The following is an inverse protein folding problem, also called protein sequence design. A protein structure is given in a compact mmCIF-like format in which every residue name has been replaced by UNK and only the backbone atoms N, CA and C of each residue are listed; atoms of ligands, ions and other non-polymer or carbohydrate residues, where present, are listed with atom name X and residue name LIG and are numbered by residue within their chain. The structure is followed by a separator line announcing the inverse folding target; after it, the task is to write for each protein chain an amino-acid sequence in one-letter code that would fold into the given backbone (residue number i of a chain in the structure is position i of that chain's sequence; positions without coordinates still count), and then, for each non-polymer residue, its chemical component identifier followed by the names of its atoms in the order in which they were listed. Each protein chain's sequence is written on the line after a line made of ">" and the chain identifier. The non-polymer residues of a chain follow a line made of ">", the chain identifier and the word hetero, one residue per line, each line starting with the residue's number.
data_IF_828839865534
#
_entry.id   IF_828839865534
#
_cell.length_a   1.000
_cell.length_b   1.000
_cell.length_c   1.000
_cell.angle_alpha   90.00
_cell.angle_beta   90.00
_cell.angle_gamma   90.00
#
_symmetry.space_group_name_H-M   'P 1'
#
loop_
_entity.id
_entity.type
_entity.pdbx_description
1 polymer ?
#
# COMPACT_ATOMS: atom_id res chain seq x y z
N UNK A 1 9.86 -3.75 37.18
CA UNK A 1 9.00 -4.54 36.30
C UNK A 1 8.52 -4.23 34.67
N UNK A 2 10.61 -3.87 34.48
CA UNK A 2 10.62 -3.98 33.04
C UNK A 2 10.87 -5.39 32.53
N UNK A 3 10.92 -6.59 33.30
CA UNK A 3 11.52 -7.62 32.30
C UNK A 3 10.31 -8.29 32.52
N UNK A 4 8.97 -8.36 32.14
CA UNK A 4 8.16 -9.36 31.44
C UNK A 4 7.66 -8.82 30.11
N UNK A 5 7.67 -7.33 29.51
CA UNK A 5 7.92 -7.36 28.23
C UNK A 5 8.44 -8.08 27.26
N UNK A 6 9.88 -7.91 27.53
CA UNK A 6 10.75 -8.45 26.58
C UNK A 6 10.57 -9.92 26.38
N UNK A 7 9.80 -10.87 27.02
CA UNK A 7 9.74 -12.56 26.76
C UNK A 7 8.20 -12.73 26.14
N UNK A 8 7.39 -11.53 26.13
CA UNK A 8 6.48 -12.12 25.28
C UNK A 8 6.80 -11.33 23.81
N UNK A 9 7.18 -10.42 23.65
CA UNK A 9 7.64 -10.15 22.29
C UNK A 9 8.94 -11.25 21.71
N UNK A 10 9.34 -12.09 22.86
CA UNK A 10 10.56 -12.85 22.05
C UNK A 10 9.59 -13.78 21.88
N UNK A 11 8.48 -14.47 22.58
CA UNK A 11 7.97 -15.86 21.74
C UNK A 11 7.16 -15.22 20.38
N UNK A 12 6.45 -14.12 20.86
CA UNK A 12 6.03 -13.29 19.57
C UNK A 12 7.01 -13.81 18.31
N UNK A 13 8.32 -13.58 18.35
CA UNK A 13 8.98 -13.23 17.21
C UNK A 13 9.35 -15.07 16.92
N UNK A 14 9.03 -16.06 17.97
CA UNK A 14 9.78 -17.20 17.69
C UNK A 14 8.25 -17.92 17.06
N UNK A 15 7.64 -17.71 17.23
CA UNK A 15 6.11 -18.05 16.86
C UNK A 15 6.09 -17.78 15.19
N UNK A 16 6.79 -16.73 14.78
CA UNK A 16 6.51 -16.15 13.28
C UNK A 16 7.81 -17.11 12.48
N UNK A 17 8.62 -18.18 13.40
CA UNK A 17 9.62 -18.44 12.49
C UNK A 17 8.85 -20.00 12.68
N UNK A 18 7.91 -20.25 12.96
CA UNK A 18 7.30 -21.71 13.22
C UNK A 18 8.06 -22.55 13.80
N UNK A 19 9.05 -21.76 14.86
CA UNK A 19 9.67 -22.59 15.90
C UNK A 19 8.80 -23.24 17.08
N UNK A 20 7.87 -24.30 17.20
CA UNK A 20 7.59 -25.10 18.47
C UNK A 20 8.00 -24.93 19.33
N UNK A 21 7.25 -24.60 20.49
CA UNK A 21 8.04 -24.44 21.63
C UNK A 21 8.40 -26.15 22.32
N UNK A 22 10.03 -26.27 22.35
CA UNK A 22 10.32 -27.36 22.64
C UNK A 22 9.47 -27.89 24.49
N UNK A 23 8.73 -28.87 23.95
CA UNK A 23 7.69 -29.28 25.14
C UNK A 23 8.79 -30.10 26.47
N UNK A 24 9.25 -29.18 27.45
CA UNK A 24 10.08 -29.67 28.17
C UNK A 24 9.91 -30.92 29.32
N UNK A 25 8.23 -31.40 28.93
CA UNK A 25 7.84 -32.32 29.56
C UNK A 25 8.11 -33.60 28.93
N UNK A 26 8.68 -33.35 27.60
CA UNK A 26 8.92 -34.71 26.87
C UNK A 26 10.60 -35.10 27.11
N UNK A 27 11.07 -34.45 27.96
CA UNK A 27 12.50 -34.53 28.16
C UNK A 27 12.67 -36.02 28.23
N UNK A 28 13.42 -36.67 27.58
CA UNK A 28 13.67 -37.83 27.94
C UNK A 28 14.75 -38.07 29.10
N UNK A 29 13.72 -38.66 29.91
CA UNK A 29 14.67 -39.06 31.84
C UNK A 29 15.64 -39.65 31.05
N UNK A 30 16.89 -39.18 31.41
CA UNK A 30 17.97 -40.18 31.03
C UNK A 30 18.22 -40.96 32.41
N UNK A 31 17.85 -42.43 31.96
CA UNK A 31 18.04 -43.63 33.10
C UNK A 31 19.58 -43.20 33.04
N UNK A 32 20.41 -42.80 33.91
CA UNK A 32 21.89 -42.95 33.63
C UNK A 32 22.13 -44.42 33.87
N UNK A 33 23.53 -45.24 33.30
CA UNK A 33 23.70 -46.40 33.48
C UNK A 33 24.05 -46.87 35.05
N UNK A 34 23.20 -47.57 35.65
CA UNK A 34 23.38 -48.09 37.34
C UNK A 34 24.97 -48.34 37.34
N UNK A 35 25.64 -47.96 38.45
CA UNK A 35 27.04 -48.15 38.89
C UNK A 35 26.93 -49.91 38.81
N UNK A 36 27.56 -50.50 38.12
CA UNK A 36 27.69 -51.95 37.87
C UNK A 36 28.63 -52.52 39.30
N UNK A 37 28.06 -53.00 40.77
CA UNK A 37 28.74 -53.12 41.92
C UNK A 37 29.69 -53.83 41.38
N UNK A 38 30.96 -53.53 41.64
CA UNK A 38 31.78 -54.37 41.80
C UNK A 38 31.20 -55.73 42.70
N UNK A 39 31.47 -56.91 42.00
CA UNK A 39 31.45 -57.99 42.86
C UNK A 39 32.74 -58.76 42.62
N UNK A 40 33.66 -58.27 43.91
CA UNK A 40 34.80 -59.43 43.73
C UNK A 40 34.35 -60.32 44.25
N UNK A 41 34.50 -61.63 43.82
CA UNK A 41 34.50 -62.78 44.16
C UNK A 41 36.46 -63.20 44.47
N UNK A 42 36.46 -63.84 45.34
CA UNK A 42 37.76 -64.31 45.98
C UNK A 42 38.39 -65.49 45.02
N UNK A 43 39.58 -65.54 44.99
CA UNK A 43 40.37 -66.52 44.30
C UNK A 43 40.68 -67.53 45.75
N UNK A 44 39.96 -68.74 45.98
CA UNK A 44 40.29 -69.79 46.53
C UNK A 44 41.73 -69.78 46.76
N UNK A 45 42.53 -69.88 47.70
CA UNK A 45 43.77 -70.29 48.73
C UNK A 45 43.73 -71.64 47.88
N UNK A 46 44.68 -72.49 46.95
CA UNK A 46 44.74 -73.74 46.75
C UNK A 46 45.98 -73.93 47.39
N UNK A 47 45.73 -75.19 48.79
CA UNK A 47 46.54 -75.19 49.82
C UNK A 47 48.10 -76.15 48.79
N UNK A 48 49.44 -76.14 48.94
CA UNK A 48 50.27 -76.52 48.40
C UNK A 48 50.66 -77.90 48.87
N UNK A 49 50.64 -78.77 47.64
CA UNK A 49 50.84 -80.42 47.70
C UNK A 49 52.50 -80.46 48.78
N UNK A 50 52.60 -80.61 49.84
CA UNK A 50 54.14 -81.38 50.73
C UNK A 50 54.07 -82.53 49.97
N UNK A 51 55.07 -82.89 49.14
CA UNK A 51 55.81 -84.08 48.87
C UNK A 51 57.14 -83.95 48.22
N UNK A 52 58.25 -84.03 49.21
CA UNK A 52 59.57 -84.80 49.31
C UNK A 52 59.91 -85.36 47.72
N UNK A 53 60.58 -85.02 47.16
CA UNK A 53 61.71 -86.21 46.52
C UNK A 53 62.86 -85.13 46.56
N UNK A 54 64.05 -85.38 47.01
CA UNK A 54 65.64 -85.32 46.99
C UNK A 54 65.85 -85.77 45.66
N UNK A 55 66.89 -85.22 44.60
CA UNK A 55 67.27 -85.69 43.50
C UNK A 55 68.72 -85.16 43.29
N UNK A 56 69.44 -85.49 43.29
CA UNK A 56 70.93 -84.71 43.21
C UNK A 56 71.05 -84.61 41.85
N UNK A 57 71.16 -83.50 41.73
CA UNK A 57 71.32 -82.53 40.68
C UNK A 57 72.86 -82.46 39.64
N UNK A 58 72.97 -83.44 38.86
CA UNK A 58 74.28 -83.92 38.33
C UNK A 58 74.59 -82.14 37.37
N UNK A 59 75.54 -81.90 37.90
CA UNK A 59 76.92 -81.21 37.56
C UNK A 59 76.20 -79.85 36.32
N UNK A 60 75.97 -81.10 35.12
CA UNK A 60 75.73 -81.03 33.58
C UNK A 60 74.22 -80.25 33.31
N UNK A 61 73.32 -80.73 34.23
CA UNK A 61 71.70 -80.25 33.69
C UNK A 61 71.44 -78.79 34.03
N UNK A 62 72.38 -78.23 35.08
CA UNK A 62 72.48 -76.76 35.31
C UNK A 62 72.74 -75.64 34.26
N UNK A 63 73.92 -75.91 33.64
CA UNK A 63 74.49 -75.27 32.49
C UNK A 63 73.35 -75.36 31.08
N UNK A 64 72.97 -76.30 31.03
CA UNK A 64 71.24 -76.27 29.91
C UNK A 64 70.21 -75.91 30.20
N UNK A 65 70.38 -75.69 31.85
CA UNK A 65 68.68 -74.58 32.36
C UNK A 65 69.29 -73.41 32.09
N UNK A 66 70.50 -72.65 32.02
CA UNK A 66 70.80 -71.49 31.97
C UNK A 66 70.86 -71.01 30.75
N UNK A 67 71.54 -71.67 30.08
CA UNK A 67 71.28 -71.57 28.46
C UNK A 67 70.18 -71.36 28.03
N UNK A 68 68.93 -72.17 28.45
CA UNK A 68 67.22 -72.47 27.65
C UNK A 68 67.16 -71.55 28.72
N UNK A 69 67.25 -70.64 29.60
CA UNK A 69 66.99 -69.11 30.48
C UNK A 69 66.96 -68.15 30.18
N UNK A 70 68.20 -68.21 29.52
CA UNK A 70 68.86 -66.71 28.17
C UNK A 70 68.56 -66.95 27.02
N UNK A 71 68.08 -68.63 26.64
CA UNK A 71 67.13 -68.14 24.99
C UNK A 71 65.88 -68.01 25.02
N UNK A 72 65.01 -68.13 26.59
CA UNK A 72 63.81 -68.14 26.64
C UNK A 72 64.02 -66.24 27.27
N UNK A 73 64.58 -65.90 27.54
CA UNK A 73 64.78 -64.24 27.94
C UNK A 73 65.08 -63.63 26.79
N UNK A 74 66.03 -63.94 25.93
CA UNK A 74 65.85 -63.44 24.26
C UNK A 74 64.79 -63.19 23.25
N UNK A 75 63.78 -64.78 23.43
CA UNK A 75 62.75 -64.93 22.77
C UNK A 75 61.39 -63.82 23.50
N UNK A 76 61.41 -62.97 24.90
CA UNK A 76 60.67 -62.88 25.45
C UNK A 76 61.13 -61.52 24.75
N UNK A 77 62.05 -60.43 24.87
CA UNK A 77 62.78 -59.45 24.26
C UNK A 77 62.51 -59.12 22.81
N UNK A 78 62.72 -60.48 21.86
CA UNK A 78 62.31 -60.18 20.72
C UNK A 78 60.66 -59.64 20.40
N UNK A 79 59.87 -60.65 21.15
CA UNK A 79 58.53 -60.61 21.62
C UNK A 79 58.29 -59.56 21.79
N UNK A 80 58.43 -58.98 22.63
CA UNK A 80 58.37 -57.50 23.79
C UNK A 80 58.34 -56.18 22.62
N UNK A 81 59.80 -56.76 21.92
CA UNK A 81 59.95 -55.49 20.76
C UNK A 81 58.69 -55.55 19.91
N UNK A 82 58.36 -57.08 19.11
CA UNK A 82 57.88 -56.58 18.16
C UNK A 82 56.02 -56.34 18.48
N UNK A 83 55.91 -56.47 20.03
CA UNK A 83 55.08 -55.95 20.19
C UNK A 83 54.79 -54.38 20.21
N UNK A 84 55.73 -54.17 20.78
CA UNK A 84 56.07 -52.24 21.01
C UNK A 84 56.21 -51.76 19.34
N UNK A 85 56.47 -52.43 18.45
CA UNK A 85 56.82 -52.10 16.92
C UNK A 85 54.88 -52.10 16.70
N UNK A 86 54.07 -53.11 16.73
CA UNK A 86 52.67 -52.88 16.51
C UNK A 86 52.01 -52.30 17.44
N UNK A 87 51.86 -51.82 18.35
CA UNK A 87 51.10 -50.40 19.84
C UNK A 87 51.90 -49.33 18.82
N UNK A 88 53.18 -49.62 18.50
CA UNK A 88 53.55 -47.91 17.69
C UNK A 88 52.58 -48.16 16.28
N UNK A 89 52.65 -49.07 15.53
CA UNK A 89 52.00 -48.44 14.10
C UNK A 89 50.14 -48.83 14.38
N UNK A 90 49.84 -49.19 15.37
CA UNK A 90 48.62 -49.18 15.77
C UNK A 90 48.15 -47.55 16.20
N UNK A 91 49.13 -47.29 17.20
CA UNK A 91 48.65 -45.48 17.43
C UNK A 91 49.27 -44.61 16.64
N UNK A 92 49.97 -44.74 15.31
CA UNK A 92 50.26 -44.34 14.36
C UNK A 92 48.94 -44.05 13.29
N UNK A 93 47.92 -45.18 12.84
CA UNK A 93 47.11 -45.25 12.01
C UNK A 93 45.64 -45.24 13.39
N UNK A 94 46.04 -44.93 14.32
CA UNK A 94 44.98 -44.20 14.85
C UNK A 94 44.80 -42.98 14.78
N UNK A 95 46.17 -42.31 14.99
CA UNK A 95 46.22 -41.10 14.65
C UNK A 95 46.21 -40.03 13.40
N UNK A 96 45.92 -41.28 12.22
CA UNK A 96 46.30 -40.58 10.73
C UNK A 96 44.56 -41.13 10.49
N UNK A 97 43.43 -41.89 11.42
CA UNK A 97 42.40 -41.97 11.23
C UNK A 97 41.61 -40.76 11.77
N UNK A 98 42.09 -40.32 12.62
CA UNK A 98 41.70 -39.02 13.50
C UNK A 98 41.97 -37.79 12.58
N UNK A 99 43.16 -37.67 12.33
CA UNK A 99 43.27 -36.66 11.43
C UNK A 99 42.48 -36.16 10.29
N UNK A 100 42.15 -37.85 9.23
CA UNK A 100 40.92 -37.97 8.18
C UNK A 100 40.16 -37.58 9.18
N UNK A 101 39.59 -38.31 10.09
CA UNK A 101 37.98 -37.99 10.40
C UNK A 101 38.19 -36.15 10.66
N UNK A 102 38.94 -35.78 10.96
CA UNK A 102 39.03 -34.29 11.33
C UNK A 102 38.78 -33.26 10.17
N UNK A 103 39.05 -33.65 9.03
CA UNK A 103 39.30 -33.06 7.47
C UNK A 103 38.10 -33.57 7.09
N UNK A 104 37.70 -34.70 7.28
CA UNK A 104 35.93 -34.72 6.43
C UNK A 104 35.38 -34.29 7.24
N UNK A 105 35.25 -34.13 8.71
CA UNK A 105 34.56 -33.16 9.85
C UNK A 105 34.36 -31.30 9.27
N UNK A 106 35.98 -31.04 8.83
CA UNK A 106 35.99 -29.62 8.73
C UNK A 106 35.77 -29.54 7.11
N UNK A 107 35.63 -30.36 6.23
CA UNK A 107 35.16 -30.11 4.68
C UNK A 107 33.53 -30.13 4.88
N UNK A 108 33.11 -31.11 5.72
CA UNK A 108 31.35 -31.49 5.97
C UNK A 108 30.96 -29.99 6.34
N UNK A 109 31.63 -28.94 7.34
CA UNK A 109 31.42 -27.78 7.66
C UNK A 109 31.54 -26.84 6.80
N UNK A 110 32.58 -27.21 5.96
CA UNK A 110 32.73 -25.86 4.77
C UNK A 110 31.50 -26.26 3.55
N UNK A 111 31.09 -26.90 3.36
CA UNK A 111 30.50 -27.22 2.76
C UNK A 111 28.97 -26.80 3.09
N UNK A 112 28.79 -27.15 4.49
CA UNK A 112 27.29 -26.63 5.17
C UNK A 112 27.16 -25.24 4.69
N UNK A 113 28.65 -24.56 5.48
CA UNK A 113 28.77 -22.45 5.13
C UNK A 113 28.18 -22.20 3.87
N UNK A 114 29.12 -22.78 2.80
CA UNK A 114 28.81 -22.74 1.34
C UNK A 114 27.28 -23.06 1.24
N UNK A 115 26.48 -23.63 1.37
CA UNK A 115 25.41 -23.86 1.38
C UNK A 115 24.52 -22.99 1.91
N UNK A 116 24.89 -22.50 2.83
CA UNK A 116 24.37 -21.55 3.83
C UNK A 116 24.53 -20.24 2.85
N UNK A 117 25.52 -19.41 3.28
CA UNK A 117 25.68 -18.60 1.63
C UNK A 117 25.25 -18.60 0.32
N UNK A 118 24.80 -19.43 0.05
CA UNK A 118 24.02 -19.74 -1.10
C UNK A 118 22.39 -19.33 -1.04
N UNK A 119 22.14 -19.86 -0.19
CA UNK A 119 20.81 -19.81 0.42
C UNK A 119 20.41 -18.38 0.61
N UNK A 120 21.56 -17.96 1.46
CA UNK A 120 20.99 -15.98 1.88
C UNK A 120 21.32 -15.22 0.82
N UNK A 121 22.33 -15.59 -0.59
CA UNK A 121 22.44 -14.79 -1.71
C UNK A 121 21.22 -14.94 -1.98
N UNK A 122 20.54 -16.22 -2.50
CA UNK A 122 19.45 -16.46 -2.92
C UNK A 122 17.98 -15.63 -2.50
N UNK A 123 18.14 -15.44 -1.16
CA UNK A 123 17.04 -14.43 -0.53
C UNK A 123 17.41 -13.25 -1.02
N UNK A 124 18.39 -12.27 -1.13
CA UNK A 124 18.81 -11.28 -1.18
C UNK A 124 18.28 -11.02 -2.57
N UNK A 125 18.37 -11.65 -3.33
CA UNK A 125 18.55 -11.90 -4.86
C UNK A 125 16.80 -12.05 -4.83
N UNK A 126 15.90 -12.31 -4.23
CA UNK A 126 14.59 -12.15 -4.66
C UNK A 126 14.47 -11.17 -3.79
N UNK A 127 14.82 -10.49 -2.63
CA UNK A 127 14.03 -9.48 -2.06
C UNK A 127 14.50 -8.21 -3.27
N UNK A 128 15.84 -8.03 -3.71
CA UNK A 128 16.16 -7.40 -4.72
C UNK A 128 15.14 -7.15 -5.93
N UNK A 129 14.88 -8.17 -6.61
CA UNK A 129 13.42 -8.40 -7.56
C UNK A 129 12.53 -7.92 -6.79
N UNK A 130 11.75 -8.54 -5.72
CA UNK A 130 10.94 -7.64 -5.20
C UNK A 130 10.77 -6.44 -5.14
N UNK A 131 11.78 -5.78 -4.52
CA UNK A 131 11.91 -4.29 -4.70
C UNK A 131 11.90 -3.35 -6.17
N UNK A 132 12.58 -4.37 -6.79
CA UNK A 132 12.90 -3.58 -8.55
C UNK A 132 11.12 -3.93 -8.88
N UNK A 133 10.88 -5.07 -8.89
CA UNK A 133 8.83 -5.36 -8.93
C UNK A 133 8.24 -4.29 -8.11
N UNK A 134 8.39 -3.73 -7.59
CA UNK A 134 7.59 -2.85 -6.57
C UNK A 134 7.80 -1.38 -7.05
N UNK A 135 9.09 -0.96 -7.25
CA UNK A 135 9.53 0.46 -8.31
C UNK A 135 9.04 -0.03 -9.50
N UNK A 136 9.16 -0.58 -10.21
CA UNK A 136 8.30 -0.63 -11.54
C UNK A 136 6.97 -0.98 -11.65
N UNK A 137 6.47 -1.32 -10.50
CA UNK A 137 5.09 -0.74 -10.26
C UNK A 137 4.34 0.54 -9.84
N UNK A 138 4.86 1.20 -9.48
CA UNK A 138 4.70 2.55 -9.28
C UNK A 138 4.53 3.31 -10.46
N UNK A 139 3.38 3.28 -10.48
CA UNK A 139 2.93 4.28 -11.86
C UNK A 139 3.91 5.80 -12.30
N UNK A 140 4.23 5.79 -13.33
CA UNK A 140 5.04 7.16 -13.70
C UNK A 140 4.61 8.64 -13.45
N UNK A 141 4.89 9.13 -12.59
CA UNK A 141 4.20 10.27 -12.17
C UNK A 141 3.34 11.25 -13.55
N UNK A 142 2.25 11.13 -13.91
CA UNK A 142 2.09 11.90 -14.86
C UNK A 142 2.30 13.41 -15.28
N UNK A 143 2.95 13.91 -16.85
CA UNK A 143 3.89 14.97 -16.73
C UNK A 143 2.55 16.03 -17.04
N UNK A 144 3.52 17.28 -16.36
CA UNK A 144 2.23 18.48 -16.20
C UNK A 144 1.88 18.65 -17.79
N UNK A 145 2.52 18.46 -19.21
CA UNK A 145 2.35 18.16 -20.38
C UNK A 145 0.85 17.30 -20.58
N UNK A 146 0.85 15.82 -19.70
CA UNK A 146 -0.04 14.89 -19.81
C UNK A 146 -1.22 15.65 -19.09
N UNK A 147 -1.14 15.89 -17.87
CA UNK A 147 -2.27 16.92 -17.02
C UNK A 147 -2.73 18.05 -17.99
N UNK A 148 -2.26 18.77 -18.40
CA UNK A 148 -2.84 19.84 -19.25
C UNK A 148 -3.75 19.58 -20.84
N UNK A 149 -3.16 18.26 -21.29
CA UNK A 149 -3.48 17.58 -22.17
C UNK A 149 -4.97 17.21 -22.04
N UNK A 150 -4.78 16.50 -21.22
CA UNK A 150 -6.31 15.65 -20.30
C UNK A 150 -7.31 16.49 -19.94
N UNK A 151 -6.81 17.93 -19.25
CA UNK A 151 -7.22 19.15 -19.00
C UNK A 151 -8.09 19.83 -20.44
N UNK A 152 -7.48 19.75 -21.32
CA UNK A 152 -8.45 19.84 -22.58
C UNK A 152 -7.27 20.63 -23.62
N UNK A 153 -6.20 21.07 -23.23
CA UNK A 153 -5.48 22.27 -23.66
C UNK A 153 -4.94 21.94 -25.39
N UNK A 154 -4.62 22.24 -25.96
CA UNK A 154 -5.12 21.89 -27.33
C UNK A 154 -3.65 21.32 -28.22
N UNK A 155 -2.64 22.75 -27.73
CA UNK A 155 -1.18 22.58 -27.96
C UNK A 155 -0.47 23.11 -27.38
N UNK A 156 1.07 23.36 -27.74
CA UNK A 156 1.84 23.74 -26.84
C UNK A 156 1.90 25.20 -26.68
N UNK A 157 1.67 26.01 -27.37
CA UNK A 157 1.08 27.42 -27.42
C UNK A 157 -0.08 27.77 -26.17
N UNK A 158 -1.11 26.65 -26.39
CA UNK A 158 -2.14 27.14 -24.98
C UNK A 158 -1.32 26.51 -23.62
N UNK A 159 -1.00 25.44 -23.99
CA UNK A 159 0.06 24.99 -22.62
C UNK A 159 1.02 25.61 -21.90
N UNK A 160 1.54 26.64 -22.58
CA UNK A 160 2.47 28.09 -22.39
C UNK A 160 1.74 28.70 -21.22
N UNK A 161 0.58 29.20 -22.80
CA UNK A 161 -0.29 30.26 -22.13
C UNK A 161 -0.69 30.10 -20.54
N UNK A 162 -0.99 28.63 -20.38
CA UNK A 162 -2.09 28.28 -18.91
C UNK A 162 -0.90 28.12 -18.22
N UNK A 163 0.14 27.37 -18.21
CA UNK A 163 1.60 27.75 -17.53
C UNK A 163 1.91 29.40 -16.82
N UNK A 164 2.11 30.16 -17.65
CA UNK A 164 2.39 31.27 -17.31
C UNK A 164 0.92 32.26 -16.91
N UNK A 165 0.34 31.90 -17.06
CA UNK A 165 -1.26 32.36 -16.61
C UNK A 165 -1.24 31.88 -14.81
N UNK A 166 -1.14 30.84 -14.81
CA UNK A 166 -0.58 29.82 -13.44
C UNK A 166 0.29 30.43 -12.65
N UNK A 167 1.39 30.69 -13.17
CA UNK A 167 3.12 31.24 -12.35
C UNK A 167 2.44 32.45 -11.97
N UNK A 168 1.37 33.39 -13.22
CA UNK A 168 1.13 34.90 -12.36
C UNK A 168 0.00 35.12 -11.05
N UNK A 169 -0.36 34.32 -11.72
CA UNK A 169 -1.74 34.24 -10.23
C UNK A 169 -1.36 33.49 -8.79
N UNK A 170 -0.49 32.83 -8.88
CA UNK A 170 0.20 31.81 -7.55
C UNK A 170 1.40 30.86 -8.05
N UNK A 171 2.54 31.80 -8.19
CA UNK A 171 3.58 31.07 -8.13
C UNK A 171 4.14 30.20 -7.45
N UNK A 172 4.13 30.25 -5.46
CA UNK A 172 4.22 29.80 -4.92
C UNK A 172 3.37 28.41 -4.23
N UNK A 173 2.43 28.87 -4.59
CA UNK A 173 1.17 27.24 -4.23
C UNK A 173 1.80 26.50 -5.32
N UNK A 174 1.29 27.04 -6.75
CA UNK A 174 1.99 25.55 -7.68
C UNK A 174 3.46 24.96 -7.82
N UNK A 175 3.81 25.89 -7.29
CA UNK A 175 5.53 25.06 -7.05
C UNK A 175 5.55 23.86 -5.96
N UNK A 176 4.93 24.60 -5.13
CA UNK A 176 5.02 23.65 -4.05
C UNK A 176 3.60 22.20 -4.12
N UNK A 177 3.15 22.64 -5.33
CA UNK A 177 1.91 21.57 -5.44
C UNK A 177 2.86 20.35 -6.76
N UNK A 178 3.52 21.19 -7.00
CA UNK A 178 4.40 20.33 -8.15
C UNK A 178 5.36 19.68 -7.46
N UNK A 179 6.03 20.46 -6.15
CA UNK A 179 7.30 19.38 -5.10
C UNK A 179 6.32 18.18 -4.53
N UNK A 180 4.91 18.51 -3.99
CA UNK A 180 4.03 17.54 -3.58
C UNK A 180 3.05 16.44 -3.91
N UNK A 181 2.63 15.21 -3.19
CA UNK A 181 2.19 14.57 -3.56
C UNK A 181 0.81 14.67 -3.81
N UNK A 182 0.23 15.77 -3.48
CA UNK A 182 -1.23 15.78 -4.13
C UNK A 182 -1.18 15.89 -5.57
N UNK A 183 -2.19 15.33 -5.98
CA UNK A 183 -2.63 14.55 -7.55
C UNK A 183 -2.44 16.29 -8.01
N UNK A 184 -1.60 16.86 -8.58
CA UNK A 184 -1.44 18.53 -9.72
C UNK A 184 -3.06 18.48 -10.47
N UNK A 185 -3.51 17.48 -10.99
CA UNK A 185 -4.49 17.51 -11.46
C UNK A 185 -5.55 17.89 -10.63
N UNK A 186 -5.86 17.59 -9.09
CA UNK A 186 -7.00 17.68 -8.44
C UNK A 186 -6.97 19.69 -8.47
N UNK A 187 -5.85 19.85 -8.15
CA UNK A 187 -5.41 21.40 -8.22
C UNK A 187 -5.62 22.29 -9.32
N UNK A 188 -5.02 21.72 -10.60
CA UNK A 188 -5.70 22.47 -11.71
C UNK A 188 -6.90 22.39 -12.23
N UNK A 189 -7.27 21.56 -11.48
CA UNK A 189 -8.80 21.56 -11.78
C UNK A 189 -9.92 22.78 -10.84
N UNK A 190 -9.69 23.07 -9.77
CA UNK A 190 -9.57 24.00 -8.75
C UNK A 190 -9.27 25.30 -8.92
N UNK A 191 -8.18 25.51 -9.66
CA UNK A 191 -7.19 26.87 -9.78
C UNK A 191 -7.33 27.27 -11.57
N UNK A 192 -7.69 26.39 -12.31
CA UNK A 192 -7.91 26.78 -13.58
C UNK A 192 -9.13 26.44 -14.10
N UNK A 193 -9.72 27.69 -14.99
CA UNK A 193 -10.79 27.34 -15.88
C UNK A 193 -10.62 27.66 -17.40
N UNK A 194 -11.11 27.43 -17.99
CA UNK A 194 -11.10 27.12 -19.45
C UNK A 194 -12.45 27.38 -19.84
N UNK A 195 -12.86 28.91 -20.38
CA UNK A 195 -13.77 29.43 -20.11
C UNK A 195 -13.80 29.92 -22.15
N UNK A 196 -15.14 30.44 -22.72
CA UNK A 196 -15.10 31.56 -23.77
C UNK A 196 -15.14 32.23 -23.28
N UNK A 197 -15.19 33.22 -24.86
CA UNK A 197 -14.89 34.92 -25.10
C UNK A 197 -16.49 35.24 -24.38
N UNK A 198 -17.63 34.71 -23.96
CA UNK A 198 -18.82 34.91 -24.10
C UNK A 198 -18.96 35.67 -22.73
N UNK A 199 -19.35 36.39 -22.15
CA UNK A 199 -19.54 37.18 -20.70
C UNK A 199 -20.63 36.51 -19.77
N UNK A 200 -20.95 35.57 -19.72
CA UNK A 200 -21.80 34.58 -19.09
C UNK A 200 -20.60 33.25 -18.27
N UNK A 201 -19.61 32.99 -19.40
CA UNK A 201 -18.21 31.98 -19.10
C UNK A 201 -17.74 32.74 -18.46
N UNK A 202 -17.26 33.63 -17.79
CA UNK A 202 -16.24 34.47 -17.47
C UNK A 202 -16.19 34.37 -16.17
N UNK A 203 -15.71 33.42 -14.82
CA UNK A 203 -16.01 33.02 -13.37
C UNK A 203 -16.05 34.88 -12.65
N UNK A 204 -16.26 34.75 -11.36
CA UNK A 204 -16.26 35.64 -10.42
C UNK A 204 -14.92 35.35 -9.36
N UNK A 205 -14.40 34.14 -9.28
CA UNK A 205 -13.64 33.81 -8.22
C UNK A 205 -12.27 33.94 -8.89
N UNK A 206 -10.90 34.43 -7.67
CA UNK A 206 -9.71 34.32 -7.99
C UNK A 206 -8.73 33.13 -8.82
N UNK A 207 -9.67 32.49 -9.90
CA UNK A 207 -9.51 31.45 -10.25
C UNK A 207 -8.38 31.67 -11.85
N UNK A 208 -7.43 30.88 -12.78
CA UNK A 208 -6.63 31.46 -13.75
C UNK A 208 -7.57 30.93 -14.91
N UNK A 209 -7.82 31.95 -15.67
CA UNK A 209 -8.89 31.74 -16.83
C UNK A 209 -7.62 31.51 -18.01
N UNK A 210 -8.07 30.85 -19.04
CA UNK A 210 -7.36 30.50 -19.85
C UNK A 210 -8.50 30.94 -21.18
N UNK A 211 -8.65 31.59 -22.16
CA UNK A 211 -9.67 31.56 -23.40
C UNK A 211 -9.49 30.33 -24.55
N UNK A 212 -10.29 30.19 -24.70
CA UNK A 212 -11.20 29.28 -25.38
C UNK A 212 -12.12 28.62 -25.97
N UNK A 213 -12.36 28.02 -27.38
CA UNK A 213 -12.82 27.97 -28.12
C UNK A 213 -14.40 27.44 -27.12
N UNK A 214 -15.48 27.96 -27.46
CA UNK A 214 -16.60 27.34 -27.09
C UNK A 214 -16.97 26.13 -26.75
N UNK A 215 -16.73 24.84 -27.66
CA UNK A 215 -16.35 23.40 -27.90
C UNK A 215 -16.21 23.28 -26.49
N UNK A 216 -14.71 23.41 -26.16
CA UNK A 216 -14.26 23.09 -24.75
C UNK A 216 -14.30 24.16 -23.50
N UNK A 217 -15.36 25.28 -23.70
CA UNK A 217 -15.70 25.86 -22.57
C UNK A 217 -15.83 25.00 -20.86
N UNK A 218 -15.61 24.82 -20.36
CA UNK A 218 -16.04 24.52 -18.96
C UNK A 218 -17.25 24.58 -18.31
N UNK A 219 -17.31 25.79 -18.56
CA UNK A 219 -18.64 26.47 -18.22
C UNK A 219 -19.83 26.10 -19.08
N UNK A 220 -19.74 26.27 -20.17
CA UNK A 220 -21.20 26.01 -21.38
C UNK A 220 -21.00 24.91 -22.00
N UNK A 221 -19.72 24.61 -22.39
CA UNK A 221 -19.55 23.28 -23.40
C UNK A 221 -19.93 23.54 -24.92
N UNK A 222 -19.97 24.61 -25.21
CA UNK A 222 -20.57 25.75 -26.43
C UNK A 222 -21.80 25.90 -26.48
N UNK A 223 -22.61 25.27 -25.42
CA UNK A 223 -24.44 25.32 -25.21
C UNK A 223 -24.51 26.78 -24.84
N UNK A 224 -25.22 27.57 -25.84
CA UNK A 224 -25.59 28.90 -25.22
C UNK A 224 -26.97 28.47 -24.01
N UNK A 225 -27.75 27.92 -23.87
CA UNK A 225 -28.81 27.68 -22.72
C UNK A 225 -28.28 27.42 -21.85
N UNK A 226 -26.65 26.49 -21.61
CA UNK A 226 -26.06 26.20 -20.60
C UNK A 226 -25.39 27.51 -19.97
N UNK A 227 -24.80 27.94 -21.17
CA UNK A 227 -24.15 29.36 -20.27
C UNK A 227 -25.33 30.49 -19.65
N UNK A 228 -26.31 30.47 -20.32
CA UNK A 228 -27.11 31.54 -19.70
C UNK A 228 -27.60 30.87 -18.06
N UNK A 229 -27.85 29.63 -18.36
CA UNK A 229 -28.07 28.92 -16.91
C UNK A 229 -27.19 29.14 -15.77
N UNK A 230 -26.08 29.23 -16.42
CA UNK A 230 -24.79 29.45 -15.37
C UNK A 230 -25.00 30.71 -14.83
N UNK A 231 -25.14 31.73 -15.86
CA UNK A 231 -25.10 33.20 -15.71
C UNK A 231 -26.57 33.59 -14.38
N UNK A 232 -27.64 32.73 -14.81
CA UNK A 232 -28.41 32.52 -14.01
C UNK A 232 -27.98 32.26 -12.19
N UNK A 233 -27.65 31.08 -12.26
CA UNK A 233 -27.03 30.52 -11.26
C UNK A 233 -26.25 31.46 -10.24
N UNK A 234 -25.64 32.03 -10.86
CA UNK A 234 -24.65 32.88 -10.46
C UNK A 234 -25.26 34.05 -9.80
N UNK A 235 -25.80 34.80 -10.78
CA UNK A 235 -26.66 35.92 -10.34
C UNK A 235 -27.70 35.79 -9.07
N UNK A 236 -28.38 34.81 -9.16
CA UNK A 236 -29.40 34.42 -8.02
C UNK A 236 -28.50 33.93 -7.13
N UNK A 237 -27.13 33.27 -6.13
CA UNK A 237 -26.10 33.14 -5.49
C UNK A 237 -25.69 34.54 -5.11
N UNK A 238 -25.34 35.66 -6.02
CA UNK A 238 -24.93 37.27 -5.71
C UNK A 238 -26.52 38.20 -4.93
N UNK A 239 -27.42 38.10 -5.28
CA UNK A 239 -28.70 38.07 -4.73
C UNK A 239 -29.25 37.51 -3.96
N UNK A 240 -28.32 36.73 -3.03
CA UNK A 240 -29.33 35.46 -2.22
C UNK A 240 -30.82 34.92 -2.42
N UNK A 241 -30.71 34.14 -3.69
CA UNK A 241 -31.62 34.06 -3.90
C UNK A 241 -31.32 32.12 -4.36
N UNK A 242 -32.29 31.68 -3.57
CA UNK A 242 -32.33 30.28 -3.51
C UNK A 242 -33.38 29.47 -3.94
N UNK A 243 -34.76 30.34 -4.61
CA UNK A 243 -35.74 29.59 -4.81
C UNK A 243 -36.45 30.23 -5.59
N UNK A 244 -36.28 29.87 -7.15
CA UNK A 244 -36.87 30.40 -8.22
C UNK A 244 -37.93 29.22 -8.47
N UNK A 245 -38.78 29.86 -8.81
CA UNK A 245 -40.65 29.15 -10.01
C UNK A 245 -40.66 30.04 -10.99
N UNK A 246 -40.55 28.49 -12.11
CA UNK A 246 -41.27 29.48 -13.34
C UNK A 246 -42.10 29.21 -13.78
N UNK A 247 -43.06 29.84 -14.01
CA UNK A 247 -44.56 29.60 -14.57
C UNK A 247 -44.79 30.03 -16.07
N UNK A 248 -44.86 29.15 -16.98
CA UNK A 248 -45.30 28.48 -18.40
C UNK A 248 -44.18 28.02 -19.08
N UNK A 249 -43.90 28.31 -20.14
CA UNK A 249 -42.94 27.00 -21.34
C UNK A 249 -43.51 26.31 -22.13
N UNK A 250 -43.22 25.25 -22.93
CA UNK A 250 -43.38 24.13 -23.43
C UNK A 250 -43.12 23.04 -22.69
N UNK A 251 -44.01 22.26 -22.90
CA UNK A 251 -42.99 20.83 -22.09
C UNK A 251 -41.53 20.51 -22.34
N UNK A 252 -41.44 20.83 -23.62
CA UNK A 252 -40.10 20.67 -24.03
C UNK A 252 -38.79 21.19 -23.41
N UNK A 253 -38.90 23.08 -23.01
CA UNK A 253 -39.00 24.12 -22.31
C UNK A 253 -38.88 23.62 -20.84
N UNK A 254 -39.59 22.66 -20.52
CA UNK A 254 -39.34 22.15 -18.83
C UNK A 254 -38.80 21.39 -18.42
N UNK A 255 -38.57 20.77 -19.40
CA UNK A 255 -38.09 19.13 -19.74
C UNK A 255 -36.00 19.60 -19.62
N UNK A 256 -35.63 20.73 -20.62
CA UNK A 256 -34.51 21.02 -20.42
C UNK A 256 -33.88 21.57 -19.28
N UNK A 257 -34.92 22.27 -18.86
CA UNK A 257 -34.53 23.24 -17.63
C UNK A 257 -34.75 22.16 -16.34
N UNK A 258 -35.33 21.09 -16.41
CA UNK A 258 -35.19 20.13 -15.32
C UNK A 258 -33.55 19.45 -15.45
N UNK A 259 -33.22 18.84 -16.72
CA UNK A 259 -31.85 18.72 -16.76
C UNK A 259 -31.12 19.49 -16.18
N UNK A 260 -30.88 20.98 -16.56
CA UNK A 260 -29.72 21.71 -16.53
C UNK A 260 -29.95 21.89 -14.87
N UNK A 261 -30.98 21.63 -14.16
CA UNK A 261 -31.60 22.19 -12.98
C UNK A 261 -30.44 20.77 -11.84
N UNK A 262 -30.25 19.59 -12.76
CA UNK A 262 -29.84 18.52 -11.75
C UNK A 262 -27.58 19.16 -11.00
N UNK A 263 -28.07 18.82 -10.24
CA UNK A 263 -27.06 19.05 -9.03
C UNK A 263 -26.50 20.67 -9.31
N UNK A 264 -27.86 21.54 -9.40
CA UNK A 264 -27.38 22.84 -8.62
C UNK A 264 -28.09 22.92 -7.29
N UNK A 265 -27.41 23.54 -6.86
CA UNK A 265 -27.99 24.24 -5.55
C UNK A 265 -29.10 25.33 -5.37
N UNK A 266 -29.36 26.21 -6.22
CA UNK A 266 -30.70 26.50 -6.53
C UNK A 266 -31.93 25.93 -7.15
N UNK A 267 -33.25 25.72 -6.40
CA UNK A 267 -34.07 25.34 -6.11
C UNK A 267 -35.17 25.82 -7.23
N UNK A 268 -35.30 25.08 -8.08
CA UNK A 268 -36.34 25.30 -9.12
C UNK A 268 -37.59 24.34 -8.87
N UNK A 269 -38.62 25.27 -8.95
CA UNK A 269 -39.84 24.63 -9.30
C UNK A 269 -40.99 25.45 -10.82
N UNK A 270 -41.12 24.19 -11.83
CA UNK A 270 -41.75 24.08 -12.82
C UNK A 270 -43.09 23.98 -13.19
N UNK A 271 -43.94 24.76 -13.06
CA UNK A 271 -45.43 25.46 -12.75
C UNK A 271 -45.53 25.31 -14.56
N UNK A 272 -47.10 24.27 -15.25
CA UNK A 272 -47.52 24.50 -16.33
C UNK A 272 -48.40 25.65 -15.83
N UNK A 273 -48.14 26.47 -17.41
CA UNK A 273 -49.23 27.62 -17.90
C UNK A 273 -50.89 26.85 -17.60
N UNK A 274 -50.72 25.64 -17.77
CA UNK A 274 -52.45 24.97 -17.78
C UNK A 274 -52.99 24.68 -16.07
N UNK A 275 -51.53 24.63 -15.21
CA UNK A 275 -52.21 24.16 -14.06
C UNK A 275 -52.33 25.48 -13.18
N UNK A 276 -53.91 24.87 -12.25
CA UNK A 276 -53.95 25.97 -11.29
C UNK A 276 -53.70 25.50 -9.90
N UNK A 277 -52.34 26.12 -9.59
CA UNK A 277 -51.74 26.10 -8.22
C UNK A 277 -52.64 26.96 -7.39
N UNK A 278 -52.89 26.17 -6.31
CA UNK A 278 -53.43 26.76 -4.76
C UNK A 278 -52.82 28.24 -4.32
N UNK A 279 -53.85 29.55 -4.26
CA UNK A 279 -52.69 30.25 -3.90
C UNK A 279 -51.87 31.10 -2.78
N UNK A 280 -52.18 29.19 -1.99
CA UNK A 280 -51.53 29.25 -0.79
C UNK A 280 -49.79 28.71 -1.20
N UNK A 281 -50.24 27.90 -2.47
CA UNK A 281 -48.72 27.21 -3.10
C UNK A 281 -48.22 28.37 -3.41
N UNK A 282 -48.81 29.47 -4.38
CA UNK A 282 -48.02 30.15 -5.20
C UNK A 282 -47.15 31.18 -4.12
N UNK A 283 -47.98 31.64 -3.29
CA UNK A 283 -47.42 32.83 -1.87
C UNK A 283 -45.89 32.32 -1.51
N UNK A 284 -45.88 31.08 -1.13
CA UNK A 284 -44.89 30.28 0.07
C UNK A 284 -43.81 30.05 -0.79
N UNK A 285 -44.06 29.26 -2.57
CA UNK A 285 -43.17 28.75 -2.80
C UNK A 285 -41.37 28.95 -3.53
N UNK A 286 -41.48 30.22 -3.58
CA UNK A 286 -40.25 30.99 -3.83
C UNK A 286 -40.13 32.30 -3.60
N UNK A 287 -38.71 32.34 -3.53
CA UNK A 287 -38.51 33.65 -3.49
C UNK A 287 -38.61 35.03 -4.68
N UNK A 288 -38.28 34.53 -5.60
CA UNK A 288 -38.74 34.84 -6.93
C UNK A 288 -39.29 34.03 -8.02
N UNK A 289 -40.64 34.80 -8.74
CA UNK A 289 -41.54 34.15 -9.32
C UNK A 289 -41.26 34.77 -10.93
N UNK A 290 -40.97 33.92 -11.57
CA UNK A 290 -40.64 33.83 -13.45
C UNK A 290 -42.01 33.79 -14.03
N UNK A 291 -42.88 34.45 -14.46
CA UNK A 291 -43.85 34.53 -15.62
C UNK A 291 -43.06 34.54 -16.98
N UNK A 292 -43.24 33.15 -17.70
CA UNK A 292 -42.61 33.29 -18.64
C UNK A 292 -43.98 34.00 -19.82
N UNK A 293 -43.79 34.54 -20.25
CA UNK A 293 -45.07 35.43 -20.88
C UNK A 293 -45.07 35.17 -22.33
N UNK A 294 -43.82 34.01 -23.00
CA UNK A 294 -44.31 33.75 -24.33
C UNK A 294 -45.39 32.62 -24.16
N UNK A 295 -46.08 32.27 -23.23
CA UNK A 295 -47.29 30.79 -23.33
C UNK A 295 -47.83 31.58 -22.68
N UNK A 296 -49.56 31.21 -23.54
CA UNK A 296 -51.10 31.59 -23.03
C UNK A 296 -51.25 30.96 -21.42
N UNK A 297 -50.81 31.75 -20.62
CA UNK A 297 -51.38 31.72 -19.13
C UNK A 297 -52.92 32.00 -19.25
N UNK A 298 -53.86 31.03 -18.28
CA UNK A 298 -55.19 31.36 -17.73
C UNK A 298 -55.19 32.26 -17.07
N UNK A 299 -55.87 33.25 -17.31
CA UNK A 299 -56.20 34.66 -16.18
C UNK A 299 -56.20 34.29 -14.78
N UNK A 300 -56.87 32.90 -14.31
CA UNK A 300 -57.12 32.14 -12.97
C UNK A 300 -55.64 32.34 -12.80
N UNK A 301 -54.28 31.91 -13.33
CA UNK A 301 -52.61 31.35 -13.29
C UNK A 301 -52.53 32.91 -12.64
N UNK A 302 -52.78 33.50 -13.62
CA UNK A 302 -51.92 35.11 -13.50
C UNK A 302 -52.29 35.92 -12.36
N UNK A 303 -53.30 35.90 -12.37
CA UNK A 303 -54.14 36.55 -11.09
C UNK A 303 -53.60 35.98 -9.57
N UNK A 304 -52.97 34.71 -9.54
CA UNK A 304 -52.40 34.28 -7.94
C UNK A 304 -51.19 34.68 -8.02
N UNK A 305 -50.23 34.87 -8.87
CA UNK A 305 -49.04 35.30 -8.56
C UNK A 305 -48.79 36.59 -8.84
N UNK A 306 -49.52 37.77 -9.12
CA UNK A 306 -49.50 39.06 -8.89
C UNK A 306 -49.09 39.90 -7.94
N UNK A 307 -49.98 39.01 -6.54
CA UNK A 307 -49.48 39.04 -4.92
C UNK A 307 -47.98 39.37 -5.01
N UNK A 308 -47.31 38.52 -5.88
CA UNK A 308 -45.56 38.58 -5.36
C UNK A 308 -45.10 40.06 -5.43
N UNK A 309 -45.74 40.91 -6.08
CA UNK A 309 -45.37 42.25 -6.29
C UNK A 309 -43.51 42.42 -6.98
N UNK A 310 -43.24 43.02 -6.08
CA UNK A 310 -41.31 43.14 -6.55
C UNK A 310 -40.42 41.58 -6.94
N UNK A 311 -41.11 41.02 -6.34
CA UNK A 311 -40.58 39.37 -6.65
C UNK A 311 -40.89 38.82 -7.70
N UNK A 312 -41.78 39.29 -8.89
CA UNK A 312 -42.58 38.92 -9.75
C UNK A 312 -41.87 39.40 -11.05
N UNK A 313 -41.43 38.24 -11.31
CA UNK A 313 -40.23 38.65 -13.14
C UNK A 313 -41.45 38.12 -13.85
N UNK A 314 -41.47 39.11 -15.20
CA UNK A 314 -42.24 39.24 -16.20
C UNK A 314 -41.55 39.13 -17.28
N UNK A 315 -41.41 37.95 -17.73
CA UNK A 315 -40.47 37.78 -19.04
C UNK A 315 -41.04 37.40 -20.77
N UNK A 316 -40.54 38.26 -21.24
CA UNK A 316 -41.57 38.14 -22.70
C UNK A 316 -40.80 37.43 -23.95
N UNK A 317 -39.61 36.77 -23.63
CA UNK A 317 -38.46 36.43 -24.47
C UNK A 317 -39.11 35.01 -25.00
N UNK A 318 -38.65 34.79 -26.03
CA UNK A 318 -38.82 33.51 -26.98
C UNK A 318 -37.66 32.59 -26.80
N UNK A 319 -37.32 31.17 -26.55
CA UNK A 319 -37.05 30.20 -25.84
C UNK A 319 -36.14 30.56 -25.03
N UNK A 320 -35.44 29.37 -24.50
CA UNK A 320 -34.82 29.30 -22.85
C UNK A 320 -34.00 30.33 -22.60
N UNK A 321 -32.99 30.56 -23.45
CA UNK A 321 -31.56 31.13 -23.24
C UNK A 321 -32.14 32.60 -23.14
N UNK A 322 -32.82 33.54 -23.64
CA UNK A 322 -33.20 34.86 -23.85
C UNK A 322 -33.95 35.28 -22.35
N UNK A 323 -34.74 34.12 -22.45
CA UNK A 323 -35.59 34.14 -20.70
C UNK A 323 -35.12 34.15 -19.70
N UNK A 324 -33.84 33.10 -19.53
CA UNK A 324 -32.84 33.16 -18.19
C UNK A 324 -31.82 34.61 -18.43
N UNK A 325 -31.25 34.75 -19.59
CA UNK A 325 -30.66 36.02 -19.46
C UNK A 325 -31.47 37.33 -19.16
N UNK A 326 -33.09 37.16 -18.95
CA UNK A 326 -33.79 38.41 -18.56
C UNK A 326 -33.58 38.27 -17.28
N UNK A 327 -34.19 37.09 -16.75
CA UNK A 327 -34.70 36.92 -15.54
C UNK A 327 -32.91 36.68 -14.43
N UNK A 328 -31.71 36.70 -14.90
CA UNK A 328 -30.89 37.30 -14.45
C UNK A 328 -30.42 38.18 -14.40
N UNK A 329 -30.48 39.17 -14.98
CA UNK A 329 -30.19 40.64 -15.31
C UNK A 329 -31.36 41.00 -14.34
N UNK A 330 -32.58 41.24 -14.01
CA UNK A 330 -33.16 41.44 -13.44
C UNK A 330 -33.00 41.40 -11.97
N UNK A 331 -32.84 40.11 -11.46
CA UNK A 331 -31.43 39.51 -10.09
C UNK A 331 -30.64 40.91 -9.88
N UNK A 332 -29.42 41.09 -10.91
CA UNK A 332 -28.92 41.95 -10.86
C UNK A 332 -29.02 43.59 -9.97
N UNK A 333 -30.58 43.96 -10.50
CA UNK A 333 -31.05 45.24 -10.66
C UNK A 333 -31.51 45.21 -9.05
N UNK A 334 -31.85 44.12 -8.75
CA UNK A 334 -32.25 44.17 -7.06
C UNK A 334 -31.41 43.73 -6.31
N UNK A 335 -30.27 43.74 -5.78
CA UNK A 335 -29.56 43.16 -5.11
C UNK A 335 -28.30 44.23 -4.73
#
# INVERSE_FOLDING_TARGET
>A
MAGRTDQAEFEAAMRSLAVEPIDRSKAPRHRGPAPDGARTAAPRRREPPEDSASAHSDPTTARERDEALHARDLAIGQRDEALRERDLSRAELEREQEARARLEQELARATDQQAELRRARDTEQRGRRELEQRLAAIPSPRSLRQLLTERGAADEAEMTEIVLALLTHSPVDLLDELAGSEPLAAALGSRLSLVCERPECQPTDAITVVHVPPERCDVCGGSSIRAAWELLLRRARLAGVTRIMIVGGSPQYRAQLKSLHQGSDLRLELVSGRSKPSRRRARTAAERVVIWGATILDHATSAAFEAHGERLIHVQHRGISGMLHEVAARLDADG
#
